data_IF_842212349038
#
_entry.id   IF_842212349038
#
_cell.length_a   1.000
_cell.length_b   1.000
_cell.length_c   1.000
_cell.angle_alpha   90.00
_cell.angle_beta   90.00
_cell.angle_gamma   90.00
#
_symmetry.space_group_name_H-M   'P 1'
#
loop_
_entity.id
_entity.type
_entity.pdbx_description
1 polymer ?
#
# COMPACT_ATOMS: atom_id res chain seq x y z
N UNK A 1 -11.79 -13.25 -7.11
CA UNK A 1 -10.99 -12.35 -7.10
C UNK A 1 -11.72 -10.86 -6.81
N UNK A 2 -11.52 -10.01 -5.34
CA UNK A 2 -12.60 -8.85 -5.13
C UNK A 2 -11.99 -8.21 -6.28
N UNK A 3 -12.86 -7.09 -6.38
CA UNK A 3 -12.97 -5.70 -7.14
C UNK A 3 -11.94 -4.84 -6.51
N UNK A 4 -11.17 -4.08 -7.52
CA UNK A 4 -10.60 -3.05 -6.63
C UNK A 4 -11.60 -1.59 -6.38
N UNK A 5 -11.15 -0.89 -5.42
CA UNK A 5 -12.11 0.13 -5.42
C UNK A 5 -11.64 0.98 -5.74
N UNK A 6 -12.25 2.16 -6.33
CA UNK A 6 -11.74 3.38 -6.86
C UNK A 6 -12.32 4.26 -6.28
N UNK A 7 -10.74 5.27 -5.70
CA UNK A 7 -10.44 5.91 -4.51
C UNK A 7 -10.16 7.37 -5.10
N UNK A 8 -10.49 8.59 -5.50
CA UNK A 8 -9.92 9.78 -5.94
C UNK A 8 -9.21 10.29 -4.50
N UNK A 9 -7.79 10.65 -5.26
CA UNK A 9 -6.83 11.11 -3.84
C UNK A 9 -6.48 12.66 -3.95
N UNK A 10 -6.60 13.40 -3.13
CA UNK A 10 -6.10 14.99 -3.23
C UNK A 10 -4.71 15.36 -2.59
N UNK A 11 -3.51 15.07 -3.55
CA UNK A 11 -2.51 14.97 -3.18
C UNK A 11 -1.91 16.50 -3.36
N UNK A 12 -0.97 16.69 -2.18
CA UNK A 12 0.06 17.72 -2.51
C UNK A 12 0.91 17.48 -2.89
N UNK A 13 1.00 18.48 -4.42
CA UNK A 13 2.11 18.53 -5.35
C UNK A 13 3.45 18.33 -5.07
N UNK A 14 3.76 17.94 -3.70
CA UNK A 14 5.30 17.75 -3.48
C UNK A 14 5.42 16.73 -3.39
N UNK A 15 4.23 15.61 -2.84
CA UNK A 15 4.04 14.64 -2.25
C UNK A 15 4.00 13.60 -3.72
N UNK A 16 3.19 14.45 -4.51
CA UNK A 16 2.78 13.58 -5.61
C UNK A 16 4.14 13.14 -6.24
N UNK A 17 4.98 14.33 -6.18
CA UNK A 17 6.25 14.18 -7.31
C UNK A 17 7.71 13.04 -6.69
N UNK A 18 7.56 13.17 -5.03
CA UNK A 18 7.97 12.93 -4.27
C UNK A 18 7.65 11.33 -4.60
N UNK A 19 6.30 10.94 -4.89
CA UNK A 19 5.79 9.62 -5.15
C UNK A 19 6.29 9.39 -6.61
N UNK A 20 6.02 10.24 -7.51
CA UNK A 20 6.41 10.13 -9.02
C UNK A 20 7.90 9.30 -9.00
N UNK A 21 8.87 10.15 -8.38
CA UNK A 21 10.47 9.95 -8.64
C UNK A 21 11.11 8.68 -8.30
N UNK A 22 9.92 8.55 -6.47
CA UNK A 22 10.11 6.69 -6.11
C UNK A 22 9.77 5.90 -6.94
N UNK A 23 8.25 5.90 -7.68
CA UNK A 23 7.81 4.68 -8.17
C UNK A 23 8.97 4.78 -9.67
N UNK A 24 9.55 5.42 -10.44
CA UNK A 24 10.30 5.46 -11.39
C UNK A 24 11.69 5.07 -10.84
N UNK A 25 12.21 4.98 -9.70
CA UNK A 25 13.11 4.42 -9.33
C UNK A 25 12.96 2.89 -8.92
N UNK A 26 11.71 2.43 -8.77
CA UNK A 26 11.27 1.43 -8.89
C UNK A 26 10.93 0.82 -9.52
N UNK A 27 10.63 1.62 -10.86
CA UNK A 27 10.50 1.04 -12.23
C UNK A 27 8.85 0.33 -11.35
N UNK A 28 7.82 1.31 -11.44
CA UNK A 28 6.71 1.18 -10.65
C UNK A 28 6.20 2.43 -11.69
N UNK A 29 5.06 1.97 -11.73
CA UNK A 29 3.91 3.26 -11.70
C UNK A 29 3.14 4.11 -10.37
N UNK A 30 3.01 5.40 -10.57
CA UNK A 30 2.55 5.93 -9.63
C UNK A 30 1.36 5.37 -8.90
N UNK A 31 0.60 5.06 -9.13
CA UNK A 31 -0.43 4.27 -8.54
C UNK A 31 0.02 2.94 -7.94
N UNK A 32 1.04 2.21 -8.39
CA UNK A 32 1.30 1.19 -7.69
C UNK A 32 2.15 1.68 -6.98
N UNK A 33 2.83 2.53 -7.03
CA UNK A 33 3.51 2.98 -5.92
C UNK A 33 2.56 3.45 -4.80
N UNK A 34 1.72 4.33 -4.93
CA UNK A 34 0.92 4.44 -4.20
C UNK A 34 0.31 3.56 -3.01
N UNK A 35 0.00 2.91 -3.59
CA UNK A 35 -0.99 1.57 -3.33
C UNK A 35 0.39 0.71 -2.21
N UNK A 36 1.45 0.38 -2.68
CA UNK A 36 2.52 -0.13 -1.86
C UNK A 36 2.84 0.78 -0.78
N UNK A 37 2.94 2.27 -0.83
CA UNK A 37 2.75 3.27 0.07
C UNK A 37 1.66 3.23 1.43
N UNK A 38 0.48 2.44 0.61
CA UNK A 38 -0.37 2.72 1.55
C UNK A 38 -0.27 1.26 2.29
N UNK A 39 0.21 0.40 1.97
CA UNK A 39 0.69 -1.09 2.68
C UNK A 39 1.74 -0.63 3.62
N UNK A 40 2.32 0.16 3.29
CA UNK A 40 3.65 0.17 4.28
C UNK A 40 3.28 0.70 5.53
N UNK A 41 2.29 1.56 4.97
CA UNK A 41 1.59 2.35 6.25
C UNK A 41 0.88 1.63 6.75
N UNK A 42 -0.17 0.86 6.86
CA UNK A 42 -0.65 -0.02 7.63
C UNK A 42 -0.61 -1.08 8.47
N UNK A 43 1.00 -1.66 7.60
CA UNK A 43 2.14 -2.13 8.63
C UNK A 43 2.26 -1.49 9.83
N UNK A 44 2.57 -0.35 9.42
CA UNK A 44 3.29 0.15 10.60
C UNK A 44 2.34 0.90 11.25
N UNK A 45 1.64 0.64 11.10
CA UNK A 45 0.07 0.79 11.79
C UNK A 45 -0.40 -0.16 12.86
N UNK A 46 0.08 -1.38 12.45
CA UNK A 46 -0.93 -2.71 12.84
C UNK A 46 -1.81 -2.92 12.13
N UNK A 47 -1.92 -2.60 11.09
CA UNK A 47 -3.36 -3.24 10.53
C UNK A 47 -3.25 -3.16 9.05
N UNK A 48 -1.93 -4.40 8.67
CA UNK A 48 -2.03 -4.86 7.38
C UNK A 48 -2.85 -5.76 7.54
N UNK A 49 -3.40 -5.34 6.22
CA UNK A 49 -4.72 -6.66 6.18
C UNK A 49 -4.21 -7.95 5.84
N UNK A 50 -2.59 -8.11 5.11
CA UNK A 50 -2.40 -8.81 4.63
C UNK A 50 -1.98 -10.01 6.37
N UNK A 51 -1.57 -9.29 6.98
CA UNK A 51 -0.94 -9.66 8.72
C UNK A 51 -2.55 -10.74 9.19
N UNK A 52 -3.25 -9.07 8.75
CA UNK A 52 -4.73 -9.65 9.38
C UNK A 52 -5.22 -10.99 9.51
N UNK A 53 -5.24 -11.44 7.91
CA UNK A 53 -5.76 -12.56 7.06
C UNK A 53 -5.05 -13.34 7.69
N UNK A 54 -3.76 -13.64 7.87
CA UNK A 54 -2.86 -14.72 8.75
C UNK A 54 -3.40 -15.19 9.74
N UNK A 55 -3.85 -14.15 10.66
CA UNK A 55 -3.59 -14.23 11.95
C UNK A 55 -4.99 -14.74 11.91
N UNK A 56 -6.33 -14.49 10.95
CA UNK A 56 -6.95 -15.52 11.12
C UNK A 56 -7.27 -16.38 10.98
N UNK A 57 -6.72 -16.60 9.54
CA UNK A 57 -6.49 -17.82 9.23
C UNK A 57 -5.65 -18.85 9.32
N UNK A 58 -4.91 -18.46 9.96
CA UNK A 58 -3.68 -19.42 10.18
C UNK A 58 -3.05 -18.82 11.00
N UNK A 59 -2.25 -19.33 11.86
CA UNK A 59 -1.51 -19.85 13.10
C UNK A 59 -0.72 -18.49 13.33
N UNK A 60 -0.60 -18.17 14.06
CA UNK A 60 0.25 -16.64 13.94
C UNK A 60 1.86 -16.76 13.54
N UNK A 61 2.25 -18.03 13.36
CA UNK A 61 4.05 -17.55 12.87
C UNK A 61 3.60 -17.27 11.59
N UNK A 62 2.14 -16.99 10.92
CA UNK A 62 2.51 -16.83 9.94
C UNK A 62 2.58 -15.46 9.67
N UNK A 63 2.44 -14.24 10.28
CA UNK A 63 2.40 -13.37 10.74
C UNK A 63 3.47 -12.85 9.76
#
# INVERSE_FOLDING_TARGET
MPDRKHVLLRLDPAVHEALAKWAADDLRSVNAQIEYALRLALKQAGRDPRRRDSDGAAPPGDG
#
